data_IF_746750404698
#
_entry.id   IF_746750404698
#
_cell.length_a   1.000
_cell.length_b   1.000
_cell.length_c   1.000
_cell.angle_alpha   90.00
_cell.angle_beta   90.00
_cell.angle_gamma   90.00
#
_symmetry.space_group_name_H-M   'P 1'
#
loop_
_entity.id
_entity.type
_entity.pdbx_description
1 polymer ?
#
# COMPACT_ATOMS: atom_id res chain seq x y z
N UNK A 1 -18.38 7.45 9.81
CA UNK A 1 -17.75 8.69 9.30
C UNK A 1 -16.39 8.81 9.02
N UNK A 2 -15.56 7.94 7.74
CA UNK A 2 -14.65 7.27 7.89
C UNK A 2 -14.24 7.30 5.74
N UNK A 3 -15.07 8.37 5.42
CA UNK A 3 -14.25 8.38 3.84
C UNK A 3 -13.79 9.40 3.20
N UNK A 4 -13.19 9.66 4.19
CA UNK A 4 -12.06 10.65 3.80
C UNK A 4 -10.31 10.21 4.84
N UNK A 5 -10.44 9.50 5.39
CA UNK A 5 -8.59 8.91 5.71
C UNK A 5 -7.82 8.76 4.72
N UNK A 6 -7.22 9.81 4.35
CA UNK A 6 -6.22 9.50 3.44
C UNK A 6 -4.87 8.58 4.47
N UNK A 7 -4.82 7.59 2.99
CA UNK A 7 -3.77 6.33 3.86
C UNK A 7 -2.29 7.08 3.28
N UNK A 8 -1.05 7.03 4.41
CA UNK A 8 -0.26 7.11 3.55
C UNK A 8 1.01 6.17 3.32
N UNK A 9 1.64 6.22 1.60
CA UNK A 9 2.48 5.41 1.40
C UNK A 9 3.77 5.52 1.66
N UNK A 10 4.90 4.80 1.80
CA UNK A 10 6.07 5.24 2.27
C UNK A 10 7.22 3.79 1.82
N UNK A 11 7.52 4.09 0.59
CA UNK A 11 8.33 3.43 -0.07
C UNK A 11 10.09 3.62 0.48
N UNK A 12 10.62 2.26 0.87
CA UNK A 12 11.71 2.18 1.70
C UNK A 12 12.06 3.74 2.36
N UNK A 13 11.05 3.35 3.58
CA UNK A 13 10.66 4.48 4.62
C UNK A 13 10.79 5.61 4.43
N UNK A 14 10.20 5.88 3.11
CA UNK A 14 10.15 7.70 2.48
C UNK A 14 8.40 7.75 2.16
N UNK A 15 8.20 8.88 2.43
CA UNK A 15 6.65 9.46 2.64
C UNK A 15 6.57 9.51 0.68
N UNK A 16 5.96 7.66 0.16
CA UNK A 16 5.70 8.44 -1.42
C UNK A 16 4.66 9.55 -1.91
N UNK A 17 3.31 9.54 -0.98
CA UNK A 17 2.30 10.08 -0.99
C UNK A 17 0.90 9.35 -0.41
N UNK A 18 0.00 10.10 -0.50
CA UNK A 18 -1.13 9.81 0.13
C UNK A 18 -1.95 9.60 -1.16
N UNK A 19 -2.93 7.85 -0.40
CA UNK A 19 -3.83 7.42 -1.44
C UNK A 19 -5.27 7.66 -0.29
N UNK A 20 -6.19 7.80 -1.09
CA UNK A 20 -7.96 7.62 -0.81
C UNK A 20 -8.74 6.93 -0.78
N UNK A 21 -9.65 6.27 -0.40
CA UNK A 21 -10.53 5.19 -0.69
C UNK A 21 -10.85 5.02 -2.31
N UNK A 22 -10.58 4.28 -2.59
CA UNK A 22 -11.01 3.98 -4.11
C UNK A 22 -10.17 5.25 -5.58
N UNK A 23 -9.22 5.78 -4.48
CA UNK A 23 -8.12 5.89 -5.29
C UNK A 23 -7.20 5.48 -5.93
N UNK A 24 -6.24 5.74 -6.97
CA UNK A 24 -5.00 4.90 -7.47
C UNK A 24 -4.19 6.20 -7.22
N UNK A 25 -2.75 6.05 -6.88
CA UNK A 25 -1.54 6.62 -6.95
C UNK A 25 -0.32 5.81 -7.56
N UNK A 26 0.15 6.28 -8.87
CA UNK A 26 1.48 6.23 -9.34
C UNK A 26 2.64 6.78 -8.54
N UNK A 27 3.81 6.04 -8.02
CA UNK A 27 4.67 6.27 -8.06
C UNK A 27 5.94 5.87 -8.68
N UNK A 28 6.76 6.94 -9.38
CA UNK A 28 8.00 6.53 -9.74
C UNK A 28 9.37 6.38 -8.71
N UNK A 29 10.00 5.10 -8.62
CA UNK A 29 11.07 4.81 -8.05
C UNK A 29 12.01 4.00 -8.83
N UNK A 30 13.41 3.62 -8.05
CA UNK A 30 14.32 3.36 -8.68
C UNK A 30 13.78 1.77 -9.10
N UNK A 31 15.04 1.36 -10.11
CA UNK A 31 14.81 -0.20 -10.50
C UNK A 31 15.30 -1.34 -9.77
N UNK A 32 14.80 -1.24 -8.03
CA UNK A 32 15.57 -2.15 -6.82
C UNK A 32 14.49 -2.44 -6.02
N UNK A 33 14.96 -3.21 -5.02
CA UNK A 33 14.35 -3.82 -3.87
C UNK A 33 12.98 -2.59 -3.07
N UNK A 34 12.47 -2.29 -3.08
CA UNK A 34 11.61 -1.58 -2.15
C UNK A 34 10.43 -2.42 -1.34
N UNK A 35 10.90 -1.23 -0.10
CA UNK A 35 10.12 -1.74 0.99
C UNK A 35 8.76 -0.91 1.33
N UNK A 36 7.26 -1.43 1.22
CA UNK A 36 6.23 -0.73 0.98
C UNK A 36 5.49 -0.63 2.32
N UNK A 37 4.89 0.05 2.67
CA UNK A 37 4.17 0.39 3.91
C UNK A 37 3.03 1.42 4.25
N UNK A 38 1.88 1.02 4.39
CA UNK A 38 0.95 1.86 4.12
C UNK A 38 0.54 2.21 5.83
N UNK A 39 0.59 3.27 6.11
CA UNK A 39 -0.41 3.78 7.49
C UNK A 39 -1.09 5.03 7.41
N UNK A 40 -1.79 4.67 8.36
CA UNK A 40 -3.21 5.83 8.76
C UNK A 40 -3.30 5.90 9.99
N UNK A 41 -3.17 7.54 10.66
CA UNK A 41 -3.52 7.73 11.83
C UNK A 41 -2.20 7.26 12.86
N UNK A 42 -3.06 6.03 13.61
CA UNK A 42 -2.03 5.34 14.37
C UNK A 42 -1.19 3.80 14.20
N UNK A 43 -1.83 4.00 12.85
CA UNK A 43 -2.51 2.13 12.57
C UNK A 43 -1.37 1.99 11.36
N UNK A 44 -0.61 0.81 10.61
CA UNK A 44 0.09 0.75 9.93
C UNK A 44 -0.13 -0.83 8.97
N UNK A 45 -0.05 -0.66 8.02
CA UNK A 45 0.00 -2.05 7.07
C UNK A 45 1.12 -3.30 7.55
N UNK A 46 0.80 -4.55 7.38
CA UNK A 46 2.24 -5.13 7.01
C UNK A 46 3.05 -4.90 5.90
N UNK A 47 4.08 -4.67 6.28
CA UNK A 47 5.38 -4.75 5.25
C UNK A 47 5.28 -5.57 4.10
N UNK A 48 5.76 -5.10 2.87
CA UNK A 48 5.54 -5.96 1.63
C UNK A 48 6.91 -5.50 1.04
N UNK A 49 7.33 -6.17 0.88
CA UNK A 49 8.88 -6.33 -0.53
C UNK A 49 8.52 -6.75 -1.33
N UNK A 50 9.02 -5.85 -2.49
CA UNK A 50 8.46 -5.66 -3.91
C UNK A 50 10.26 -5.40 -4.62
N UNK A 51 10.59 -6.62 -5.45
CA UNK A 51 11.50 -5.75 -6.91
C UNK A 51 11.18 -5.51 -8.10
N UNK A 52 11.42 -4.42 -8.04
CA UNK A 52 11.44 -3.73 -9.41
C UNK A 52 12.27 -3.53 -10.62
N UNK A 53 12.26 -4.30 -11.51
CA UNK A 53 13.20 -3.97 -12.42
C UNK A 53 12.92 -3.35 -13.18
N UNK A 54 13.99 -2.24 -14.37
CA UNK A 54 13.57 -1.41 -14.88
C UNK A 54 12.58 -1.50 -15.99
N UNK A 55 12.06 -0.62 -16.20
CA UNK A 55 10.66 -0.36 -16.92
C UNK A 55 9.56 -1.38 -16.57
N UNK A 56 9.85 -1.98 -15.32
CA UNK A 56 8.89 -2.77 -14.80
C UNK A 56 8.12 -2.00 -13.64
N UNK A 57 6.14 -2.49 -14.25
CA UNK A 57 5.53 -1.34 -13.60
C UNK A 57 4.60 -2.78 -12.86
N UNK A 58 4.86 -2.22 -11.37
CA UNK A 58 3.74 -2.99 -10.00
C UNK A 58 2.31 -2.58 -10.07
N UNK A 59 1.47 -3.46 -9.18
CA UNK A 59 0.22 -2.92 -8.86
C UNK A 59 0.28 -3.77 -7.13
N UNK A 60 -0.11 -2.54 -6.36
CA UNK A 60 -0.27 -2.26 -5.03
C UNK A 60 -1.65 -2.24 -4.80
N UNK A 61 -2.34 -3.22 -3.90
CA UNK A 61 -3.51 -2.86 -3.46
C UNK A 61 -3.69 -3.02 -2.05
N UNK A 62 -4.18 -1.69 -1.37
CA UNK A 62 -4.22 -1.00 0.14
C UNK A 62 -5.83 -2.15 0.30
N UNK A 63 -6.14 -2.78 1.07
CA UNK A 63 -7.28 -3.35 0.97
C UNK A 63 -7.55 -3.47 3.26
N UNK A 64 -8.39 -3.37 3.27
CA UNK A 64 -8.99 -2.99 4.75
C UNK A 64 -10.11 -4.52 4.79
N UNK A 65 -9.47 -5.55 5.64
CA UNK A 65 -9.77 -6.45 5.15
C UNK A 65 -11.35 -6.72 6.32
N UNK A 66 -11.47 -5.44 7.38
CA UNK A 66 -12.05 -5.55 8.33
C UNK A 66 -13.69 -4.93 7.72
N UNK A 67 -13.46 -4.06 6.81
CA UNK A 67 -14.80 -3.17 6.52
C UNK A 67 -14.97 -1.72 7.08
N UNK A 68 -15.48 -1.08 6.69
CA UNK A 68 -15.94 0.27 7.09
C UNK A 68 -16.87 0.19 8.70
N UNK A 69 -17.58 -0.95 9.09
CA UNK A 69 -18.37 -0.73 10.10
C UNK A 69 -17.91 -1.18 11.31
N UNK A 70 -16.37 -1.72 11.53
CA UNK A 70 -15.91 -2.97 12.26
C UNK A 70 -15.16 -1.78 13.15
N UNK A 71 -14.76 -0.45 12.96
CA UNK A 71 -13.78 0.57 12.94
C UNK A 71 -13.20 0.41 14.71
N UNK A 72 -14.39 0.76 15.15
CA UNK A 72 -14.09 1.08 17.16
C UNK A 72 -13.52 -0.32 18.10
N UNK A 73 -13.83 -1.77 17.40
CA UNK A 73 -13.48 -2.93 18.37
C UNK A 73 -12.08 -3.27 18.48
N UNK A 74 -11.79 -3.17 16.63
CA UNK A 74 -10.57 -3.34 16.62
C UNK A 74 -9.42 -2.83 16.55
N UNK A 75 -9.75 -1.34 16.45
CA UNK A 75 -8.83 -0.06 16.57
C UNK A 75 -8.31 0.09 17.85
N UNK A 76 -8.71 -0.88 18.90
CA UNK A 76 -7.71 -0.85 20.14
C UNK A 76 -7.29 -2.09 20.10
N UNK A 77 -7.27 -3.03 19.07
CA UNK A 77 -6.60 -4.43 19.90
C UNK A 77 -5.15 -5.21 18.88
N UNK A 78 -5.57 -4.27 17.88
CA UNK A 78 -4.83 -5.04 15.98
C UNK A 78 -4.21 -3.59 15.50
N UNK A 79 -3.25 -2.85 16.06
CA UNK A 79 -3.00 -1.70 15.40
C UNK A 79 -2.05 -1.97 13.66
N UNK A 80 -1.76 -3.54 13.79
CA UNK A 80 -0.85 -3.61 12.40
C UNK A 80 -2.14 -4.42 11.37
N UNK A 81 -3.14 -4.69 12.01
CA UNK A 81 -4.02 -5.39 11.23
C UNK A 81 -5.37 -5.36 10.38
N UNK A 82 -5.48 -3.91 10.08
CA UNK A 82 -6.18 -2.82 9.88
C UNK A 82 -6.19 -2.25 8.31
N UNK A 83 -4.78 -2.46 8.00
CA UNK A 83 -4.37 -2.40 6.63
C UNK A 83 -3.19 -3.80 5.89
N UNK A 84 -3.78 -4.10 5.11
CA UNK A 84 -3.35 -5.09 4.12
C UNK A 84 -2.76 -4.13 2.90
N UNK A 85 -1.70 -4.43 2.72
CA UNK A 85 -0.88 -4.44 1.49
C UNK A 85 -0.88 -5.63 0.41
N UNK A 86 -1.50 -5.97 -0.60
CA UNK A 86 -1.52 -7.14 -1.23
C UNK A 86 -0.34 -6.53 -3.04
N UNK A 87 0.30 -6.98 -2.96
CA UNK A 87 1.06 -7.09 -4.70
C UNK A 87 -0.50 -7.91 -5.28
N UNK A 88 -0.59 -7.27 -6.31
CA UNK A 88 -1.47 -7.81 -7.56
C UNK A 88 -0.31 -7.79 -8.57
N UNK A 89 -0.16 -8.67 -8.69
CA UNK A 89 1.04 -8.79 -9.62
C UNK A 89 1.21 -7.91 -11.18
N UNK A 90 2.49 -7.42 -11.16
CA UNK A 90 2.56 -6.59 -12.02
C UNK A 90 2.22 -7.57 -13.62
N UNK A 91 2.46 -6.74 -14.56
CA UNK A 91 2.48 -7.26 -15.85
C UNK A 91 4.26 -7.07 -16.58
N UNK A 92 3.94 -8.56 -16.25
CA UNK A 92 5.72 -8.23 -16.80
C UNK A 92 6.13 -7.92 -18.32
N UNK A 93 7.11 -6.90 -18.08
CA UNK A 93 7.47 -5.94 -19.75
C UNK A 93 7.38 -7.43 -20.75
N UNK A 94 6.97 -7.91 -21.24
CA UNK A 94 7.67 -8.38 -22.58
C UNK A 94 7.87 -7.77 -23.79
N UNK A 95 9.06 -7.24 -23.39
CA UNK A 95 10.24 -6.47 -24.65
C UNK A 95 10.99 -7.65 -24.71
N UNK A 96 11.56 -8.06 -25.69
CA UNK A 96 12.57 -7.72 -26.28
C UNK A 96 12.49 -9.14 -27.70
N UNK A 97 13.38 -9.21 -28.84
CA UNK A 97 13.85 -7.72 -29.31
C UNK A 97 13.36 -7.69 -30.60
#
# INVERSE_FOLDING_TARGET
>A
MDRFRAYRLSVTGEEAGHIKRNSQLTVEVEPTQHMLRATIDWCGSNILYVDLSEGGELHVEVSNPHGPFKGQGVMRRAPGEYLQLRLLEGAFGLETP
#
